data_IF_911517625726
#
_entry.id   IF_911517625726
#
_cell.length_a   1.000
_cell.length_b   1.000
_cell.length_c   1.000
_cell.angle_alpha   90.00
_cell.angle_beta   90.00
_cell.angle_gamma   90.00
#
_symmetry.space_group_name_H-M   'P 1'
#
loop_
_entity.id
_entity.type
_entity.pdbx_description
1 polymer ?
#
# COMPACT_ATOMS: atom_id res chain seq x y z
N UNK A 1 -38.43 23.91 -16.48
CA UNK A 1 -37.50 22.67 -15.58
C UNK A 1 -37.26 22.17 -16.68
N UNK A 2 -36.19 22.64 -17.20
CA UNK A 2 -35.90 21.60 -18.72
C UNK A 2 -34.99 20.54 -18.63
N UNK A 3 -35.41 20.06 -19.90
CA UNK A 3 -34.54 18.36 -20.19
C UNK A 3 -33.09 18.85 -19.35
N UNK A 4 -32.54 19.31 -19.70
CA UNK A 4 -31.11 20.17 -19.71
C UNK A 4 -31.10 20.08 -18.38
N UNK A 5 -31.56 20.14 -17.15
CA UNK A 5 -31.80 21.20 -15.83
C UNK A 5 -31.91 19.28 -15.24
N UNK A 6 -32.88 18.51 -15.77
CA UNK A 6 -32.53 16.95 -15.11
C UNK A 6 -31.42 16.50 -15.84
N UNK A 7 -30.96 16.35 -16.72
CA UNK A 7 -29.61 15.67 -16.73
C UNK A 7 -28.72 16.35 -16.28
N UNK A 8 -28.70 17.76 -15.62
CA UNK A 8 -27.88 18.40 -15.32
C UNK A 8 -27.53 18.06 -13.35
N UNK A 9 -28.99 17.97 -12.83
CA UNK A 9 -29.35 17.52 -11.36
C UNK A 9 -28.92 16.10 -11.45
N UNK A 10 -28.60 15.09 -12.51
CA UNK A 10 -28.86 14.02 -12.51
C UNK A 10 -27.14 13.50 -12.59
N UNK A 11 -26.23 14.15 -13.11
CA UNK A 11 -24.59 14.28 -13.57
C UNK A 11 -24.45 14.67 -12.02
N UNK A 12 -24.64 15.92 -11.08
CA UNK A 12 -24.39 16.18 -10.08
C UNK A 12 -24.92 14.67 -8.61
N UNK A 13 -26.18 14.60 -8.99
CA UNK A 13 -26.23 13.00 -7.66
C UNK A 13 -25.25 11.98 -8.24
N UNK A 14 -24.99 12.10 -9.01
CA UNK A 14 -24.04 10.44 -9.64
C UNK A 14 -22.79 11.24 -9.06
N UNK A 15 -22.55 12.07 -9.58
CA UNK A 15 -21.02 12.64 -9.08
C UNK A 15 -20.63 12.30 -7.26
N UNK A 16 -22.00 12.56 -6.40
CA UNK A 16 -21.81 12.94 -5.54
C UNK A 16 -21.60 11.33 -4.94
N UNK A 17 -22.66 10.57 -5.47
CA UNK A 17 -22.59 9.56 -4.82
C UNK A 17 -21.20 8.53 -5.01
N UNK A 18 -20.72 9.00 -6.15
CA UNK A 18 -18.93 8.16 -6.78
C UNK A 18 -17.79 9.08 -5.77
N UNK A 19 -18.40 10.12 -5.07
CA UNK A 19 -16.73 10.85 -4.57
C UNK A 19 -17.69 9.56 -2.87
N UNK A 20 -18.82 9.32 -2.82
CA UNK A 20 -18.90 8.86 -1.07
C UNK A 20 -18.43 7.87 -1.05
N UNK A 21 -18.84 6.89 -2.39
CA UNK A 21 -18.08 5.13 -2.60
C UNK A 21 -16.95 5.39 -2.48
N UNK A 22 -16.35 6.16 -3.58
CA UNK A 22 -14.95 6.43 -3.34
C UNK A 22 -14.60 6.62 -2.04
N UNK A 23 -14.71 7.23 -1.16
CA UNK A 23 -14.27 8.02 -0.03
C UNK A 23 -14.37 6.40 1.18
N UNK A 24 -15.50 6.01 1.12
CA UNK A 24 -15.64 4.78 1.93
C UNK A 24 -14.73 3.71 1.56
N UNK A 25 -14.26 3.64 0.59
CA UNK A 25 -13.26 2.25 -0.13
C UNK A 25 -11.79 2.86 0.41
N UNK A 26 -11.38 4.00 0.28
CA UNK A 26 -10.11 4.57 1.20
C UNK A 26 -10.00 4.53 2.65
N UNK A 27 -11.66 4.40 3.27
CA UNK A 27 -10.91 3.78 5.04
C UNK A 27 -11.01 2.65 5.08
N UNK A 28 -10.67 1.50 4.04
CA UNK A 28 -10.56 0.09 4.67
C UNK A 28 -8.89 0.18 4.60
N UNK A 29 -8.45 -0.35 5.88
CA UNK A 29 -7.14 -0.33 6.18
C UNK A 29 -7.21 -1.61 5.54
N UNK A 30 -5.79 -1.79 4.76
CA UNK A 30 -5.37 -3.34 4.45
C UNK A 30 -3.90 -3.48 4.84
N UNK A 31 -3.56 -4.78 5.03
CA UNK A 31 -1.89 -5.02 4.89
C UNK A 31 -1.87 -6.14 4.23
N UNK A 32 -1.14 -6.94 3.35
CA UNK A 32 -0.94 -7.28 2.24
C UNK A 32 -0.05 -8.23 2.19
N UNK A 33 0.90 -9.17 2.43
CA UNK A 33 2.13 -9.55 2.42
C UNK A 33 3.12 -9.81 0.94
N UNK A 34 3.99 -9.35 1.11
CA UNK A 34 4.76 -9.17 -0.39
C UNK A 34 5.99 -10.34 -0.38
N UNK A 35 6.57 -10.97 -1.51
CA UNK A 35 7.34 -11.60 -1.62
C UNK A 35 8.46 -10.92 -1.76
N UNK A 36 9.94 -11.45 -1.45
CA UNK A 36 11.18 -10.67 -1.24
C UNK A 36 11.40 -10.54 -2.72
N UNK A 37 10.77 -11.64 -3.62
CA UNK A 37 10.95 -10.90 -5.31
C UNK A 37 10.28 -10.18 -5.85
N UNK A 38 9.63 -9.25 -5.01
CA UNK A 38 8.23 -8.34 -6.00
C UNK A 38 9.64 -6.95 -5.70
N UNK A 39 9.32 -6.36 -7.25
CA UNK A 39 10.24 -5.06 -7.44
C UNK A 39 9.31 -3.99 -7.30
N UNK A 40 10.01 -3.36 -6.75
CA UNK A 40 9.26 -2.04 -6.54
C UNK A 40 9.80 -0.47 -7.20
N UNK A 41 9.40 0.13 -7.45
CA UNK A 41 9.83 1.80 -8.11
C UNK A 41 10.64 2.52 -6.39
N UNK A 42 11.71 2.79 -6.48
CA UNK A 42 12.41 4.11 -5.22
C UNK A 42 12.25 5.37 -5.83
N UNK A 43 11.79 6.35 -5.69
CA UNK A 43 12.22 7.78 -6.21
C UNK A 43 13.32 8.05 -6.46
N UNK A 44 13.68 8.55 -7.58
CA UNK A 44 15.47 8.38 -8.64
C UNK A 44 16.09 7.10 -8.60
N UNK A 45 15.42 5.97 -8.36
CA UNK A 45 15.97 4.85 -9.07
C UNK A 45 15.31 3.68 -9.89
N UNK A 46 15.94 2.63 -10.46
CA UNK A 46 15.77 1.83 -11.34
C UNK A 46 14.64 0.74 -10.12
N UNK A 47 13.80 0.02 -10.88
CA UNK A 47 13.29 -0.91 -10.24
C UNK A 47 14.32 -1.91 -9.42
N UNK A 48 13.82 -1.88 -7.91
CA UNK A 48 14.62 -2.94 -6.99
C UNK A 48 13.55 -3.28 -6.74
N UNK A 49 14.55 -5.12 -6.40
CA UNK A 49 13.86 -5.90 -5.57
C UNK A 49 13.88 -6.27 -4.52
N UNK A 50 12.63 -6.40 -3.46
CA UNK A 50 13.08 -6.14 -1.82
C UNK A 50 13.78 -6.79 -1.38
N UNK A 51 14.70 -7.91 -1.78
CA UNK A 51 16.06 -8.49 -1.45
C UNK A 51 17.02 -7.71 -1.49
N UNK A 52 16.71 -6.87 -2.22
CA UNK A 52 18.35 -6.00 -2.96
C UNK A 52 18.30 -5.09 -2.02
N UNK A 53 17.25 -4.61 -1.29
CA UNK A 53 16.85 -3.64 -0.17
C UNK A 53 18.05 -3.86 1.43
N UNK A 54 18.29 -5.18 1.17
CA UNK A 54 19.59 -5.63 2.52
C UNK A 54 19.27 -4.98 3.73
N UNK A 55 17.69 -5.76 4.31
CA UNK A 55 17.18 -5.63 5.47
C UNK A 55 18.00 -6.71 6.48
N UNK A 56 18.30 -6.07 7.57
CA UNK A 56 19.17 -7.14 8.92
C UNK A 56 18.05 -7.47 9.40
N UNK A 57 18.30 -9.08 10.22
CA UNK A 57 18.03 -9.21 11.34
C UNK A 57 17.46 -7.97 12.83
N UNK A 58 16.17 -7.36 13.01
CA UNK A 58 16.05 -6.46 13.87
C UNK A 58 15.72 -5.17 13.25
N UNK A 59 15.61 -5.09 12.34
CA UNK A 59 15.76 -3.54 11.28
C UNK A 59 13.96 -3.40 10.93
N UNK A 60 13.68 -2.27 10.72
CA UNK A 60 12.52 -1.69 10.57
C UNK A 60 12.85 -0.93 9.72
N UNK A 61 11.97 -0.85 8.63
CA UNK A 61 11.69 0.40 7.72
C UNK A 61 10.73 0.21 6.99
N UNK A 62 10.15 2.04 6.61
CA UNK A 62 8.89 2.05 6.39
C UNK A 62 9.13 2.70 4.72
N UNK A 63 8.76 2.64 3.78
CA UNK A 63 8.73 3.77 2.26
C UNK A 63 7.49 4.18 2.53
N UNK A 64 7.28 5.56 1.75
CA UNK A 64 6.55 6.08 1.75
C UNK A 64 5.70 5.50 0.35
N UNK A 65 4.13 6.01 0.40
CA UNK A 65 3.23 5.06 -0.51
C UNK A 65 3.88 5.24 -1.71
N UNK A 66 3.80 4.56 -2.66
CA UNK A 66 4.35 4.04 -3.94
C UNK A 66 3.64 3.75 -4.85
N UNK A 67 3.90 3.98 -6.25
CA UNK A 67 2.89 3.26 -6.70
C UNK A 67 3.55 1.72 -7.62
N UNK A 68 2.64 0.78 -7.22
CA UNK A 68 3.15 -1.05 -7.21
C UNK A 68 2.92 -0.82 -8.33
N UNK A 69 4.15 -1.50 -9.35
CA UNK A 69 3.49 -2.06 -10.76
C UNK A 69 3.17 -3.13 -11.35
N UNK A 70 2.32 -3.34 -12.14
CA UNK A 70 2.01 -3.99 -12.87
C UNK A 70 0.56 -3.93 -13.45
N UNK A 71 -0.45 -3.37 -12.32
CA UNK A 71 -1.72 -3.21 -12.38
C UNK A 71 -2.08 -1.63 -12.67
N UNK A 72 -2.44 -0.70 -13.96
CA UNK A 72 -2.96 0.51 -13.60
C UNK A 72 -3.76 0.66 -12.64
N UNK A 73 -4.49 -0.36 -12.21
CA UNK A 73 -5.94 0.03 -11.24
C UNK A 73 -5.35 -0.47 -9.51
N UNK A 74 -4.13 -0.81 -8.97
CA UNK A 74 -3.58 -0.93 -7.65
C UNK A 74 -3.12 0.43 -7.39
N UNK A 75 -3.89 1.00 -6.96
CA UNK A 75 -3.95 1.79 -5.51
C UNK A 75 -2.52 2.29 -5.33
N UNK A 76 -2.09 3.75 -4.73
CA UNK A 76 -0.87 4.05 -4.20
C UNK A 76 -0.88 3.31 -2.67
N UNK A 77 0.80 2.52 -1.97
CA UNK A 77 0.71 1.43 -1.42
C UNK A 77 1.70 1.74 -0.22
N UNK A 78 2.01 2.10 0.73
CA UNK A 78 3.21 2.36 1.85
C UNK A 78 3.88 0.67 1.59
N UNK A 79 4.99 0.84 1.72
CA UNK A 79 5.67 -0.47 2.04
C UNK A 79 6.29 -0.48 2.89
N UNK A 80 6.11 -1.72 4.31
CA UNK A 80 6.88 -2.05 5.23
C UNK A 80 7.56 -3.18 5.26
N UNK A 81 8.73 -2.98 5.70
CA UNK A 81 9.75 -4.21 5.94
C UNK A 81 10.44 -4.11 7.18
N UNK A 82 10.02 -5.66 7.67
CA UNK A 82 10.28 -5.72 8.99
C UNK A 82 10.91 -7.35 8.86
N UNK A 83 12.47 -7.40 9.55
CA UNK A 83 12.93 -9.03 9.84
C UNK A 83 12.50 -8.51 11.88
N UNK A 84 12.12 -9.73 12.31
CA UNK A 84 12.31 -10.22 13.40
C UNK A 84 13.58 -10.34 14.08
N UNK A 85 13.85 -9.97 14.87
CA UNK A 85 15.24 -10.65 15.18
C UNK A 85 15.67 -11.64 16.04
N UNK A 86 16.58 -12.67 15.48
CA UNK A 86 16.97 -14.08 15.99
C UNK A 86 16.47 -13.98 17.71
N UNK A 87 16.02 -14.98 18.06
CA UNK A 87 15.96 -15.15 19.52
C UNK A 87 16.07 -17.04 19.86
N UNK A 88 16.36 -17.33 20.60
CA UNK A 88 16.60 -18.71 21.45
C UNK A 88 16.76 -19.42 20.05
N UNK A 89 18.11 -19.10 19.37
CA UNK A 89 18.15 -20.03 18.08
C UNK A 89 17.33 -19.83 16.83
N UNK A 90 16.28 -19.31 17.00
CA UNK A 90 15.44 -19.24 15.89
C UNK A 90 15.32 -18.18 15.41
N UNK A 91 15.54 -18.25 13.88
CA UNK A 91 15.40 -17.11 12.57
C UNK A 91 14.32 -17.35 11.66
N UNK A 92 13.80 -16.45 11.05
CA UNK A 92 13.07 -16.62 9.79
C UNK A 92 13.82 -16.70 8.31
N UNK A 93 13.77 -17.11 7.85
CA UNK A 93 14.56 -17.48 6.74
C UNK A 93 14.67 -15.86 5.58
N UNK A 94 13.36 -15.31 5.62
CA UNK A 94 13.39 -14.53 4.90
C UNK A 94 12.62 -13.38 5.86
N UNK A 95 13.10 -11.87 5.42
CA UNK A 95 12.25 -10.52 5.91
C UNK A 95 10.91 -10.35 5.95
N UNK A 96 10.02 -10.06 6.38
CA UNK A 96 8.40 -9.66 6.06
C UNK A 96 8.39 -8.03 5.60
N UNK A 97 7.73 -8.51 4.31
CA UNK A 97 7.81 -7.40 3.78
C UNK A 97 5.87 -7.17 3.27
N UNK A 98 5.40 -5.89 3.75
CA UNK A 98 4.20 -5.71 4.05
C UNK A 98 3.85 -4.27 3.21
N UNK A 99 2.76 -4.85 2.56
CA UNK A 99 2.00 -3.47 1.63
C UNK A 99 0.85 -3.46 2.50
N UNK A 100 0.78 -1.72 3.04
CA UNK A 100 -0.05 -1.02 3.38
C UNK A 100 -0.60 0.27 3.27
N UNK A 101 -1.66 0.79 3.15
CA UNK A 101 -2.59 1.74 3.39
C UNK A 101 -2.83 2.57 4.91
N UNK A 102 -1.94 1.85 6.11
CA UNK A 102 -1.85 2.54 6.99
C UNK A 102 -0.74 3.44 7.24
N UNK A 103 -0.98 4.74 8.39
CA UNK A 103 0.26 5.80 8.27
C UNK A 103 1.37 5.28 9.02
N UNK A 104 1.63 4.74 9.22
CA UNK A 104 2.76 3.83 10.54
C UNK A 104 3.20 2.50 10.17
N UNK A 105 4.67 2.53 9.93
CA UNK A 105 4.89 0.49 10.22
C UNK A 105 4.71 -0.23 11.69
N UNK A 106 4.18 0.61 12.60
CA UNK A 106 4.05 0.37 13.89
C UNK A 106 2.27 -0.33 13.43
N UNK A 107 1.66 0.02 13.38
CA UNK A 107 0.06 0.08 12.64
C UNK A 107 -0.08 -0.94 11.42
N UNK A 108 0.81 -1.48 10.94
CA UNK A 108 1.09 -2.10 10.00
C UNK A 108 1.35 -3.62 10.55
N UNK A 109 2.02 -3.88 11.87
CA UNK A 109 2.66 -4.89 12.17
C UNK A 109 2.06 -5.29 13.36
N UNK A 110 0.39 -4.46 13.74
CA UNK A 110 -0.39 -4.59 14.75
C UNK A 110 -1.39 -4.92 14.13
N UNK A 111 -2.07 -4.88 13.04
CA UNK A 111 -3.33 -5.03 11.86
C UNK A 111 -3.42 -6.50 11.66
#
# INVERSE_FOLDING_TARGET
MDFVDRQAQLVENVASILSNLLAKIREVAFVCRLKQDTYIPLPGQNYQSLKSLALKPGMKWYLPPIKLTQVKEFGQGAVVGYWRRKYRGKQEKEAWYLLTNLPSASAALTA
#
